data_IF_258798404607
#
_entry.id   IF_258798404607
#
_cell.length_a   1.000
_cell.length_b   1.000
_cell.length_c   1.000
_cell.angle_alpha   90.00
_cell.angle_beta   90.00
_cell.angle_gamma   90.00
#
_symmetry.space_group_name_H-M   'P 1'
#
loop_
_entity.id
_entity.type
_entity.pdbx_description
1 polymer ?
#
# COMPACT_ATOMS: atom_id res chain seq x y z
N UNK A 1 -4.97 27.66 -10.70
CA UNK A 1 -5.33 26.74 -9.79
C UNK A 1 -4.06 25.99 -8.97
N UNK A 2 -3.10 26.41 -8.26
CA UNK A 2 -2.27 25.31 -8.20
C UNK A 2 -2.51 24.40 -6.91
N UNK A 3 -2.97 23.29 -7.01
CA UNK A 3 -3.07 22.20 -6.20
C UNK A 3 -1.67 21.87 -5.62
N UNK A 4 -1.41 22.02 -4.91
CA UNK A 4 -0.51 21.22 -3.46
C UNK A 4 -1.06 19.60 -3.62
N UNK A 5 -0.72 18.47 -4.25
CA UNK A 5 -1.29 17.40 -4.19
C UNK A 5 -0.27 16.76 -2.81
N UNK A 6 0.62 17.40 -2.13
CA UNK A 6 1.42 17.17 -1.13
C UNK A 6 1.05 16.95 0.07
N UNK A 7 -0.59 16.59 0.37
CA UNK A 7 -1.03 16.92 1.59
C UNK A 7 -2.66 16.28 1.88
N UNK A 8 -2.48 15.13 0.65
CA UNK A 8 -3.71 14.52 0.61
C UNK A 8 -3.82 13.14 1.04
N UNK A 9 -2.64 12.80 1.80
CA UNK A 9 -3.06 11.07 2.38
C UNK A 9 -3.74 12.04 3.80
N UNK A 10 -4.82 11.79 3.49
CA UNK A 10 -6.02 12.09 4.61
C UNK A 10 -5.79 10.59 4.78
N UNK A 11 -6.07 10.92 6.10
CA UNK A 11 -5.71 9.53 7.62
C UNK A 11 -7.32 8.23 6.56
N UNK A 12 -6.42 7.71 5.77
CA UNK A 12 -7.45 6.56 5.06
C UNK A 12 -6.63 5.02 6.00
N UNK A 13 -7.91 4.83 6.92
CA UNK A 13 -7.69 4.00 7.59
C UNK A 13 -7.78 2.96 7.14
N UNK A 14 -8.65 2.34 5.70
CA UNK A 14 -8.75 1.45 4.84
C UNK A 14 -8.49 2.19 3.59
N UNK A 15 -8.23 1.01 2.68
CA UNK A 15 -7.92 0.78 1.46
C UNK A 15 -9.37 0.58 0.54
N UNK A 16 -10.04 1.27 -0.45
CA UNK A 16 -10.82 1.32 -1.09
C UNK A 16 -10.48 0.76 -2.19
N UNK A 17 -11.05 -0.67 -2.84
CA UNK A 17 -10.37 -1.41 -4.27
C UNK A 17 -11.35 -1.09 -4.87
N UNK A 18 -12.51 -0.56 -5.01
CA UNK A 18 -13.70 -0.17 -5.77
C UNK A 18 -13.54 1.21 -6.57
N UNK A 19 -12.49 2.14 -5.98
CA UNK A 19 -12.24 2.90 -6.88
C UNK A 19 -10.89 3.44 -7.51
N UNK A 20 -10.35 3.08 -8.77
CA UNK A 20 -9.65 2.53 -9.51
C UNK A 20 -8.59 3.97 -9.15
N UNK A 21 -8.72 5.15 -8.53
CA UNK A 21 -7.57 6.30 -8.20
C UNK A 21 -6.82 6.13 -7.13
N UNK A 22 -7.95 5.78 -6.24
CA UNK A 22 -7.57 5.05 -4.35
C UNK A 22 -6.43 4.05 -4.54
N UNK A 23 -7.00 3.01 -5.81
CA UNK A 23 -5.98 1.93 -5.74
C UNK A 23 -4.61 2.37 -6.47
N UNK A 24 -4.82 3.31 -7.62
CA UNK A 24 -3.58 3.82 -7.78
C UNK A 24 -2.48 4.63 -7.03
N UNK A 25 -3.67 5.32 -6.18
CA UNK A 25 -2.70 6.05 -5.36
C UNK A 25 -2.15 5.36 -3.96
N UNK A 26 -2.82 4.04 -3.97
CA UNK A 26 -2.26 3.06 -2.61
C UNK A 26 -1.14 2.59 -2.98
N UNK A 27 -1.38 2.44 -4.65
CA UNK A 27 -0.25 1.03 -5.07
C UNK A 27 1.41 2.32 -5.33
N UNK A 28 0.88 3.29 -5.44
CA UNK A 28 1.83 4.38 -5.91
C UNK A 28 2.78 4.64 -4.45
N UNK A 29 1.88 4.41 -3.27
CA UNK A 29 2.58 4.85 -1.84
C UNK A 29 2.97 3.79 -1.28
N UNK A 30 2.60 2.31 -1.88
CA UNK A 30 3.14 1.36 -1.26
C UNK A 30 4.18 0.47 -2.09
N UNK A 31 4.57 1.62 -3.23
CA UNK A 31 5.56 0.74 -4.51
C UNK A 31 5.04 -0.91 -4.68
N UNK A 32 3.64 -1.28 -5.06
CA UNK A 32 2.97 -2.36 -4.74
C UNK A 32 2.71 -2.50 -6.25
N UNK A 33 1.83 -3.43 -7.05
CA UNK A 33 1.10 -3.51 -8.14
C UNK A 33 -0.32 -3.43 -7.60
N UNK A 34 -1.71 -3.43 -8.40
CA UNK A 34 -2.98 -3.49 -8.16
C UNK A 34 -3.18 -4.65 -7.53
N UNK A 35 -2.87 -6.25 -8.23
CA UNK A 35 -2.91 -7.86 -8.10
C UNK A 35 -2.46 -7.58 -6.74
N UNK A 36 -0.95 -6.89 -6.55
CA UNK A 36 -0.61 -7.28 -5.33
C UNK A 36 -1.20 -6.62 -4.42
N UNK A 37 -1.74 -5.54 -3.87
CA UNK A 37 -2.66 -5.05 -3.15
C UNK A 37 -3.66 -5.32 -3.07
N UNK A 38 -4.46 -5.84 -4.07
CA UNK A 38 -5.39 -6.72 -3.86
C UNK A 38 -5.55 -7.95 -3.24
N UNK A 39 -4.58 -8.91 -3.55
CA UNK A 39 -4.25 -9.95 -3.14
C UNK A 39 -3.67 -9.43 -1.25
N UNK A 40 -3.08 -8.80 -1.04
CA UNK A 40 -2.77 -8.18 0.24
C UNK A 40 -3.96 -8.12 1.19
N UNK A 41 -4.91 -7.00 0.30
CA UNK A 41 -6.32 -6.46 1.09
C UNK A 41 -6.94 -7.85 1.44
N UNK A 42 -7.15 -8.70 0.42
CA UNK A 42 -7.90 -10.34 0.85
C UNK A 42 -7.13 -11.24 1.75
N UNK A 43 -6.09 -10.83 2.06
CA UNK A 43 -5.48 -11.94 3.10
C UNK A 43 -5.20 -11.37 4.53
N UNK A 44 -5.09 -9.83 4.48
CA UNK A 44 -4.98 -9.17 5.95
C UNK A 44 -6.34 -8.13 6.15
N UNK A 45 -7.61 -7.66 4.87
CA UNK A 45 -8.21 -6.94 5.13
C UNK A 45 -7.88 -5.70 4.27
N UNK A 46 -9.07 -4.67 4.24
CA UNK A 46 -8.89 -3.15 3.95
C UNK A 46 -8.53 -2.36 4.64
N UNK A 47 -7.90 -3.10 5.89
CA UNK A 47 -7.06 -2.02 6.89
C UNK A 47 -5.93 -1.38 6.02
N UNK A 48 -5.54 -0.03 5.76
CA UNK A 48 -4.04 0.05 5.65
C UNK A 48 -3.28 -0.24 6.30
N UNK A 49 -3.38 -0.10 7.72
CA UNK A 49 -2.28 -0.14 8.63
C UNK A 49 -1.71 -1.82 8.37
N UNK A 50 -2.29 -2.73 8.02
CA UNK A 50 -2.16 -4.11 7.89
C UNK A 50 -1.78 -4.46 6.77
N UNK A 51 -1.95 -3.70 5.63
CA UNK A 51 -1.79 -3.93 4.36
C UNK A 51 0.04 -3.03 4.05
N UNK A 52 0.08 -1.82 4.58
CA UNK A 52 1.11 -1.57 5.09
C UNK A 52 2.29 -2.16 5.95
N UNK A 53 1.99 -2.82 7.03
CA UNK A 53 2.69 -3.80 7.80
C UNK A 53 3.11 -4.85 7.37
N UNK A 54 2.09 -5.28 6.44
CA UNK A 54 2.31 -6.59 5.22
C UNK A 54 3.72 -6.77 4.32
N UNK A 55 3.69 -5.34 3.91
CA UNK A 55 4.67 -5.10 2.78
C UNK A 55 6.16 -4.60 3.57
N UNK A 56 5.88 -4.00 4.82
CA UNK A 56 6.86 -3.83 5.85
C UNK A 56 7.86 -5.12 5.62
N UNK A 57 6.96 -5.95 6.67
CA UNK A 57 7.28 -7.43 6.94
C UNK A 57 7.73 -8.35 5.79
N UNK A 58 7.14 -8.53 4.76
CA UNK A 58 7.66 -9.15 3.15
C UNK A 58 9.34 -8.53 3.14
N UNK A 59 9.25 -6.55 2.80
CA UNK A 59 10.60 -6.36 2.61
C UNK A 59 11.88 -6.67 3.42
N UNK A 60 11.40 -6.95 5.08
CA UNK A 60 12.78 -7.28 5.51
C UNK A 60 12.75 -8.98 5.85
N UNK A 61 11.66 -9.33 5.79
CA UNK A 61 12.29 -10.76 4.74
C UNK A 61 13.15 -11.04 3.49
N UNK A 62 13.07 -10.30 2.91
CA UNK A 62 13.40 -10.88 1.32
C UNK A 62 14.83 -9.50 1.79
N UNK A 63 15.32 -8.65 2.40
CA UNK A 63 16.38 -7.71 2.55
C UNK A 63 17.64 -9.17 3.71
N UNK A 64 17.25 -9.91 4.35
CA UNK A 64 17.84 -10.92 4.96
C UNK A 64 19.15 -11.80 4.08
N UNK A 65 19.23 -11.96 2.83
CA UNK A 65 19.21 -12.96 2.10
C UNK A 65 20.82 -12.61 1.13
N UNK A 66 21.27 -11.60 1.58
CA UNK A 66 22.88 -10.93 0.42
C UNK A 66 23.66 -10.57 1.65
N UNK A 67 24.36 -11.71 2.19
CA UNK A 67 25.98 -11.66 2.98
C UNK A 67 26.35 -12.81 3.49
N UNK A 68 26.27 -13.87 2.81
CA UNK A 68 27.73 -14.67 3.12
C UNK A 68 28.11 -15.32 1.94
#
# INVERSE_FOLDING_TARGET
MADDPKKTGHDRKLIALDEPHEVRSWTESLGCTEEELRGVVKAVGNSAEKVRQHFRLRFAARSGGTGM
#
